data_IF_328243849435
#
_entry.id   IF_328243849435
#
_cell.length_a   1.000
_cell.length_b   1.000
_cell.length_c   1.000
_cell.angle_alpha   90.00
_cell.angle_beta   90.00
_cell.angle_gamma   90.00
#
_symmetry.space_group_name_H-M   'P 1'
#
loop_
_entity.id
_entity.type
_entity.pdbx_description
1 polymer ?
#
# COMPACT_ATOMS: atom_id res chain seq x y z
N UNK A 1 -9.25 4.49 -37.54
CA UNK A 1 -8.43 4.14 -36.79
C UNK A 1 -9.06 4.87 -35.88
N UNK A 2 -9.86 4.14 -34.70
CA UNK A 2 -10.28 5.24 -33.05
C UNK A 2 -8.35 5.28 -32.76
N UNK A 3 -8.18 6.41 -32.49
CA UNK A 3 -7.31 6.76 -31.94
C UNK A 3 -8.01 7.06 -30.53
N UNK A 4 -6.91 6.16 -29.80
CA UNK A 4 -6.83 5.82 -28.22
C UNK A 4 -6.91 6.95 -27.64
N UNK A 5 -7.85 7.84 -27.29
CA UNK A 5 -7.80 8.66 -26.62
C UNK A 5 -7.91 8.23 -25.08
N UNK A 6 -6.22 7.79 -24.59
CA UNK A 6 -6.19 7.41 -23.01
C UNK A 6 -6.35 8.84 -22.41
N UNK A 7 -7.91 9.24 -21.76
CA UNK A 7 -7.87 10.33 -21.16
C UNK A 7 -7.44 9.64 -19.72
N UNK A 8 -6.45 10.76 -19.39
CA UNK A 8 -6.15 10.02 -18.24
C UNK A 8 -7.37 10.22 -17.04
N UNK A 9 -7.27 9.35 -15.87
CA UNK A 9 -8.43 9.19 -14.70
C UNK A 9 -8.62 10.64 -14.44
N UNK A 10 -9.78 11.10 -13.88
CA UNK A 10 -9.71 12.45 -13.06
C UNK A 10 -9.43 12.08 -11.68
N UNK A 11 -8.98 11.32 -10.87
CA UNK A 11 -8.63 10.58 -9.84
C UNK A 11 -7.50 11.32 -9.66
N UNK A 12 -6.35 11.07 -11.14
CA UNK A 12 -5.06 11.59 -10.95
C UNK A 12 -4.80 13.02 -10.28
N UNK A 13 -5.90 13.75 -10.94
CA UNK A 13 -5.62 15.13 -10.60
C UNK A 13 -5.41 15.83 -8.91
N UNK A 14 -5.91 15.02 -8.15
CA UNK A 14 -6.28 14.56 -6.87
C UNK A 14 -4.72 14.41 -6.54
N UNK A 15 -3.94 13.34 -6.89
CA UNK A 15 -2.66 12.99 -6.64
C UNK A 15 -2.06 14.20 -7.11
N UNK A 16 -1.68 14.65 -8.10
CA UNK A 16 -0.69 15.24 -8.65
C UNK A 16 -0.70 17.11 -7.80
N UNK A 17 -1.97 17.26 -6.87
CA UNK A 17 -2.06 18.28 -6.50
C UNK A 17 -1.37 18.36 -4.89
N UNK A 18 -2.16 16.90 -4.76
CA UNK A 18 -1.90 16.42 -2.88
C UNK A 18 -0.28 16.27 -3.00
N UNK A 19 0.55 15.68 -3.62
CA UNK A 19 2.14 15.08 -3.73
C UNK A 19 2.88 15.86 -4.60
N UNK A 20 2.62 16.27 -5.78
CA UNK A 20 3.66 17.58 -6.28
C UNK A 20 4.06 16.32 -7.26
N UNK A 21 3.27 15.31 -8.42
CA UNK A 21 3.57 14.15 -8.72
C UNK A 21 2.99 14.64 -9.96
N UNK A 22 4.38 14.12 -11.18
CA UNK A 22 3.91 14.25 -12.39
C UNK A 22 3.35 13.51 -13.60
N UNK A 23 2.87 13.59 -14.57
CA UNK A 23 2.27 12.50 -15.09
C UNK A 23 3.16 11.67 -15.55
N UNK A 24 4.31 11.46 -15.79
CA UNK A 24 5.17 10.47 -16.41
C UNK A 24 5.06 9.40 -15.12
N UNK A 25 4.94 9.99 -13.88
CA UNK A 25 5.43 9.10 -12.54
C UNK A 25 4.47 8.05 -12.58
N UNK A 26 3.09 8.32 -13.49
CA UNK A 26 1.61 7.67 -12.76
C UNK A 26 2.18 6.15 -14.25
N UNK A 27 2.46 6.00 -15.03
CA UNK A 27 2.87 5.05 -15.63
C UNK A 27 3.45 3.81 -14.69
N UNK A 28 4.33 4.21 -13.73
CA UNK A 28 4.82 3.08 -13.35
C UNK A 28 4.15 2.26 -11.87
N UNK A 29 3.39 4.06 -11.14
CA UNK A 29 2.56 3.55 -10.48
C UNK A 29 1.28 2.46 -10.53
N UNK A 30 0.88 2.46 -12.26
CA UNK A 30 -0.13 1.25 -12.72
C UNK A 30 0.65 0.09 -12.71
N UNK A 31 1.65 0.10 -13.34
CA UNK A 31 2.38 -1.26 -13.21
C UNK A 31 2.70 -1.92 -12.02
N UNK A 32 2.80 -0.96 -10.52
CA UNK A 32 2.92 -1.77 -9.38
C UNK A 32 1.25 -1.94 -8.94
N UNK A 33 0.24 -1.30 -9.30
CA UNK A 33 -0.87 -1.68 -9.24
C UNK A 33 -1.66 -2.77 -9.96
N UNK A 34 -1.24 -3.64 -11.38
CA UNK A 34 -1.82 -4.24 -12.05
C UNK A 34 -0.54 -5.72 -12.10
N UNK A 35 0.22 -5.71 -11.00
CA UNK A 35 0.78 -6.41 -11.34
C UNK A 35 -0.18 -8.15 -11.20
N UNK A 36 0.30 -9.20 -12.12
CA UNK A 36 -0.71 -10.10 -12.00
C UNK A 36 -0.37 -11.21 -10.75
N UNK A 37 0.34 -11.34 -10.38
CA UNK A 37 0.92 -12.08 -9.07
C UNK A 37 0.41 -11.70 -7.55
N UNK A 38 -0.48 -9.90 -7.70
CA UNK A 38 -0.86 -9.60 -6.48
C UNK A 38 -2.01 -9.85 -6.02
N UNK A 39 -2.70 -10.60 -4.99
CA UNK A 39 -3.78 -10.93 -4.48
C UNK A 39 -4.86 -9.43 -4.88
N UNK A 40 -5.91 -9.95 -5.93
CA UNK A 40 -7.08 -9.38 -6.48
C UNK A 40 -7.86 -8.18 -5.38
N UNK A 41 -7.83 -8.65 -4.22
CA UNK A 41 -8.28 -7.55 -3.52
C UNK A 41 -7.25 -5.93 -3.02
N UNK A 42 -6.04 -6.48 -3.04
CA UNK A 42 -5.00 -5.53 -2.47
C UNK A 42 -4.88 -4.61 -4.39
N UNK A 43 -5.24 -5.54 -5.31
CA UNK A 43 -4.84 -5.04 -6.84
C UNK A 43 -6.52 -3.45 -6.79
N UNK A 44 -7.59 -4.16 -6.29
CA UNK A 44 -9.12 -3.65 -6.13
C UNK A 44 -8.81 -2.57 -5.70
N UNK A 45 -7.97 -2.55 -3.96
CA UNK A 45 -7.92 -1.27 -3.27
C UNK A 45 -7.50 -0.18 -3.60
N UNK A 46 -5.89 -0.44 -4.32
CA UNK A 46 -4.95 0.45 -4.83
C UNK A 46 -5.79 1.09 -6.15
N UNK A 47 -6.25 0.18 -6.94
CA UNK A 47 -7.05 0.61 -7.87
C UNK A 47 -7.67 1.73 -7.52
N UNK A 48 -8.86 1.61 -6.29
CA UNK A 48 -10.15 2.43 -5.82
C UNK A 48 -8.77 3.42 -5.26
N UNK A 49 -7.96 3.52 -4.02
CA UNK A 49 -7.22 4.43 -3.70
C UNK A 49 -6.69 5.35 -4.97
N UNK A 50 -6.06 4.95 -6.33
CA UNK A 50 -5.62 6.28 -7.23
C UNK A 50 -7.08 6.34 -7.92
N UNK A 51 -7.91 6.31 -7.88
CA UNK A 51 -9.49 6.84 -8.87
C UNK A 51 -9.64 7.55 -7.42
N UNK A 52 -9.66 7.64 -6.60
CA UNK A 52 -10.21 8.46 -5.56
C UNK A 52 -11.44 7.89 -5.54
N UNK A 53 -11.57 6.43 -5.28
CA UNK A 53 -13.10 6.21 -5.52
C UNK A 53 -13.95 5.07 -4.45
N UNK A 54 -13.07 5.13 -3.24
CA UNK A 54 -13.10 4.69 -1.86
C UNK A 54 -14.14 5.55 -1.42
N UNK A 55 -15.46 4.79 -1.05
CA UNK A 55 -16.16 5.72 0.21
C UNK A 55 -16.11 6.19 1.50
N UNK A 56 -15.76 6.94 1.57
CA UNK A 56 -15.50 7.99 2.82
C UNK A 56 -16.61 8.74 3.55
N UNK A 57 -17.25 8.90 4.88
CA UNK A 57 -17.71 9.24 5.14
C UNK A 57 -18.08 10.62 4.38
N UNK A 58 -16.89 11.60 4.22
CA UNK A 58 -17.24 12.59 3.36
C UNK A 58 -18.02 12.53 1.65
N UNK A 59 -17.92 11.57 1.00
CA UNK A 59 -18.77 11.31 -0.14
C UNK A 59 -19.83 10.87 0.28
N UNK A 60 -19.81 10.14 1.75
CA UNK A 60 -21.58 9.80 2.04
C UNK A 60 -22.13 10.44 2.23
N UNK A 61 -21.75 11.41 2.60
CA UNK A 61 -22.64 12.59 3.31
C UNK A 61 -23.01 13.49 2.26
N UNK A 62 -22.36 13.74 1.08
CA UNK A 62 -22.58 14.48 -0.23
C UNK A 62 -23.95 13.85 -0.82
N UNK A 63 -23.92 12.53 -0.76
CA UNK A 63 -24.83 11.49 -1.34
C UNK A 63 -26.36 11.40 -0.54
N UNK A 64 -25.62 11.75 0.59
CA UNK A 64 -27.41 11.62 1.57
C UNK A 64 -27.35 9.96 2.22
N UNK A 65 -26.32 9.60 1.81
CA UNK A 65 -26.02 8.19 2.52
C UNK A 65 -26.02 8.15 4.29
N UNK A 66 -25.68 9.03 5.06
CA UNK A 66 -25.03 9.57 6.15
C UNK A 66 -25.31 11.19 6.58
N UNK A 67 -25.59 10.96 8.04
CA UNK A 67 -26.01 12.82 9.02
C UNK A 67 -24.12 13.40 8.10
N UNK A 68 -23.08 13.36 9.10
CA UNK A 68 -22.40 13.55 9.21
C UNK A 68 -21.02 12.74 8.26
N UNK A 69 -20.02 13.70 8.40
CA UNK A 69 -18.76 13.42 7.66
C UNK A 69 -17.73 12.94 8.48
N UNK A 70 -18.16 13.20 9.97
CA UNK A 70 -16.77 12.79 11.04
C UNK A 70 -16.48 10.77 10.96
N UNK A 71 -14.79 10.71 10.91
CA UNK A 71 -14.72 9.73 11.05
C UNK A 71 -14.99 8.46 12.33
N UNK A 72 -15.38 7.50 12.14
CA UNK A 72 -15.94 7.09 13.44
C UNK A 72 -14.68 5.93 14.07
N UNK A 73 -13.46 6.33 13.31
CA UNK A 73 -12.33 5.84 14.51
C UNK A 73 -11.81 6.21 15.48
N UNK A 74 -11.55 7.94 14.56
CA UNK A 74 -11.19 8.45 15.90
C UNK A 74 -12.08 9.59 16.38
N UNK A 75 -13.15 9.98 15.97
CA UNK A 75 -14.71 10.86 16.28
C UNK A 75 -14.35 11.79 16.33
N UNK A 76 -13.39 12.70 15.93
CA UNK A 76 -12.97 13.82 15.79
C UNK A 76 -13.01 14.82 14.53
N UNK A 77 -12.10 13.99 13.33
CA UNK A 77 -11.76 15.05 12.30
C UNK A 77 -12.84 13.98 11.16
N UNK A 78 -13.33 15.01 10.01
CA UNK A 78 -13.79 14.88 8.97
C UNK A 78 -13.06 13.63 8.69
N UNK A 79 -13.61 12.34 7.62
CA UNK A 79 -13.02 11.19 6.80
C UNK A 79 -13.10 11.62 5.38
N UNK A 80 -12.03 12.55 5.09
CA UNK A 80 -11.50 11.98 3.61
C UNK A 80 -10.53 10.98 3.65
N UNK A 81 -9.74 10.66 1.96
CA UNK A 81 -9.36 9.73 1.66
C UNK A 81 -7.86 10.01 2.49
N UNK A 82 -7.19 11.08 2.83
CA UNK A 82 -6.21 11.25 3.40
C UNK A 82 -6.17 11.01 4.74
N UNK A 83 -7.05 11.38 5.66
CA UNK A 83 -7.90 11.08 6.84
C UNK A 83 -7.75 9.63 7.09
N UNK A 84 -8.26 8.52 6.27
CA UNK A 84 -8.45 7.32 6.71
C UNK A 84 -7.11 6.65 5.90
N UNK A 85 -6.07 7.13 5.88
CA UNK A 85 -4.93 6.32 5.60
C UNK A 85 -3.73 7.45 5.99
N UNK A 86 -3.41 8.51 6.48
CA UNK A 86 -2.15 9.42 7.09
C UNK A 86 -2.85 9.84 8.29
N UNK A 87 -3.97 10.96 8.07
CA UNK A 87 -4.17 11.84 9.04
C UNK A 87 -5.25 11.54 10.30
N UNK A 88 -5.52 10.31 10.34
CA UNK A 88 -6.12 9.70 11.41
C UNK A 88 -5.23 9.53 12.90
N UNK A 89 -5.47 10.16 13.87
CA UNK A 89 -4.58 9.65 15.11
C UNK A 89 -4.60 8.40 15.56
N UNK A 90 -5.66 7.42 15.15
CA UNK A 90 -5.19 6.24 15.65
C UNK A 90 -4.87 5.44 14.92
N UNK A 91 -3.63 5.95 13.88
CA UNK A 91 -2.67 5.14 13.07
C UNK A 91 -1.45 5.66 13.25
N UNK A 92 -0.88 6.65 14.38
CA UNK A 92 0.04 7.20 14.65
C UNK A 92 0.61 6.18 15.40
N UNK A 93 0.97 5.28 16.07
CA UNK A 93 1.48 3.94 16.24
C UNK A 93 1.76 2.93 15.23
N UNK A 94 0.84 2.71 14.24
CA UNK A 94 1.62 2.28 13.01
C UNK A 94 2.18 2.72 12.31
N UNK A 95 1.85 4.23 12.13
CA UNK A 95 2.31 5.05 11.12
C UNK A 95 4.07 4.73 11.65
N UNK A 96 4.76 5.18 13.15
CA UNK A 96 5.30 4.89 13.56
C UNK A 96 6.27 3.31 13.39
N UNK A 97 5.54 2.47 13.63
CA UNK A 97 5.67 1.18 13.00
C UNK A 97 6.45 0.83 12.03
N UNK A 98 5.49 1.08 10.59
CA UNK A 98 5.84 1.45 9.34
C UNK A 98 7.23 2.12 9.48
N UNK A 99 7.00 3.18 9.56
CA UNK A 99 8.38 4.39 9.83
C UNK A 99 9.44 3.45 9.95
N UNK A 100 9.69 2.75 11.23
CA UNK A 100 10.67 1.87 11.62
C UNK A 100 11.36 0.62 10.93
N UNK A 101 9.93 0.04 9.48
CA UNK A 101 10.56 -0.70 8.86
C UNK A 101 11.12 0.08 7.78
N UNK A 102 10.43 1.06 7.52
CA UNK A 102 10.75 1.78 6.21
C UNK A 102 12.72 2.03 5.93
N UNK A 103 12.53 2.38 7.34
CA UNK A 103 14.43 2.66 7.98
C UNK A 103 15.75 1.45 7.53
N UNK A 104 14.57 0.63 7.98
CA UNK A 104 15.47 -0.42 7.71
C UNK A 104 15.40 -1.24 6.05
N UNK A 105 14.75 -1.26 5.71
CA UNK A 105 14.45 -0.87 3.81
C UNK A 105 15.20 -0.65 3.13
N UNK A 106 15.37 0.80 3.68
CA UNK A 106 16.48 1.55 3.47
C UNK A 106 18.05 1.57 3.74
N UNK A 107 18.31 0.73 4.55
CA UNK A 107 19.90 0.83 5.30
C UNK A 107 20.76 0.99 3.92
N UNK A 108 20.29 0.13 3.30
CA UNK A 108 21.76 0.14 2.13
C UNK A 108 21.15 0.41 0.62
N UNK A 109 20.36 1.49 0.80
CA UNK A 109 19.40 2.33 -0.27
C UNK A 109 21.04 2.84 -0.86
N UNK A 110 21.64 2.98 -2.23
CA UNK A 110 22.61 4.01 -2.83
C UNK A 110 22.09 4.59 -3.98
N UNK A 111 21.05 5.46 -3.35
CA UNK A 111 20.58 6.50 -4.27
C UNK A 111 20.16 8.22 -3.91
N UNK A 112 20.67 8.78 -4.73
CA UNK A 112 20.78 10.21 -4.09
C UNK A 112 19.04 10.67 -3.90
N UNK A 113 17.89 9.92 -4.39
CA UNK A 113 16.59 10.28 -4.77
C UNK A 113 16.07 9.94 -3.33
N UNK A 114 16.95 9.14 -2.51
CA UNK A 114 16.15 8.92 -0.91
C UNK A 114 15.82 9.87 0.27
N UNK A 115 16.29 11.60 -0.05
CA UNK A 115 15.78 11.98 0.13
C UNK A 115 14.49 12.73 -0.16
N UNK A 116 14.13 12.38 -1.57
CA UNK A 116 13.07 13.00 -2.23
C UNK A 116 11.21 11.73 -1.86
N UNK A 117 12.01 10.67 -1.50
CA UNK A 117 11.18 9.73 -0.59
C UNK A 117 10.13 10.37 0.93
N UNK A 118 9.15 10.37 0.61
CA UNK A 118 8.24 10.81 1.15
C UNK A 118 6.73 9.82 1.73
N UNK A 119 7.68 9.53 3.17
CA UNK A 119 6.56 8.39 3.58
C UNK A 119 4.70 7.99 3.14
N UNK A 120 4.33 9.63 3.32
CA UNK A 120 2.40 10.07 2.72
C UNK A 120 2.26 9.29 1.67
N UNK A 121 3.73 9.58 0.74
CA UNK A 121 3.52 10.03 -0.90
C UNK A 121 3.78 8.45 -1.13
N UNK A 122 4.69 7.44 -0.64
CA UNK A 122 5.05 6.03 -0.72
C UNK A 122 4.08 5.39 -0.18
N UNK A 123 3.03 5.67 0.69
CA UNK A 123 1.96 4.90 1.60
C UNK A 123 1.10 5.34 0.55
N UNK A 124 0.50 5.95 -0.34
CA UNK A 124 -0.16 6.64 -1.17
C UNK A 124 -0.14 5.70 -2.43
N UNK A 125 0.83 6.28 -3.25
CA UNK A 125 1.54 5.73 -4.50
C UNK A 125 2.12 5.13 -4.76
N UNK A 126 2.91 4.32 -3.88
CA UNK A 126 4.19 3.49 -3.80
C UNK A 126 5.38 4.46 -4.68
N UNK A 127 6.47 3.54 -4.70
CA UNK A 127 7.98 4.06 -5.23
C UNK A 127 7.77 4.23 -6.61
N UNK A 128 8.38 5.60 -6.89
CA UNK A 128 7.52 5.67 -8.18
C UNK A 128 9.33 5.55 -9.18
N UNK A 129 9.98 5.03 -9.00
CA UNK A 129 11.61 4.33 -8.78
C UNK A 129 12.22 3.77 -8.50
N UNK A 130 13.32 3.54 -9.55
CA UNK A 130 14.01 1.58 -9.13
C UNK A 130 15.00 2.67 -8.24
N UNK A 131 15.66 2.42 -6.87
CA UNK A 131 16.48 2.68 -6.24
C UNK A 131 17.34 1.34 -5.92
N UNK A 132 18.66 1.68 -6.21
CA UNK A 132 19.91 0.65 -6.16
C UNK A 132 19.73 -0.09 -4.53
N UNK A 133 19.92 -1.32 -4.51
CA UNK A 133 19.77 -1.80 -2.91
C UNK A 133 18.52 -1.84 -1.82
N UNK A 134 17.07 -1.36 -2.87
CA UNK A 134 15.74 -1.61 -2.21
C UNK A 134 14.88 -2.66 -2.90
N UNK A 135 14.42 -3.58 -2.44
CA UNK A 135 13.38 -4.21 -3.61
C UNK A 135 12.15 -3.49 -3.39
N UNK A 136 11.91 -2.72 -4.47
CA UNK A 136 11.07 -1.65 -4.89
C UNK A 136 9.75 -2.64 -5.10
N UNK A 137 10.00 -3.99 -5.56
CA UNK A 137 9.01 -5.05 -6.26
C UNK A 137 7.80 -4.70 -4.62
N UNK A 138 9.16 -5.97 -3.56
CA UNK A 138 8.57 -5.91 -2.24
C UNK A 138 8.25 -4.68 -1.61
N UNK A 139 8.57 -4.01 -1.55
CA UNK A 139 8.30 -2.65 -1.04
C UNK A 139 6.92 -1.96 -1.67
N UNK A 140 6.73 -1.91 -2.50
CA UNK A 140 5.53 -2.04 -2.84
C UNK A 140 4.36 -2.62 -2.87
N UNK A 141 4.87 -3.96 -2.63
CA UNK A 141 3.90 -4.38 -2.26
C UNK A 141 3.48 -4.96 -0.57
N UNK A 142 4.23 -4.22 -0.06
CA UNK A 142 4.18 -3.76 1.80
C UNK A 142 3.61 -2.78 1.44
N UNK A 143 3.70 -1.70 0.67
CA UNK A 143 2.32 -0.69 0.68
C UNK A 143 1.05 -1.07 0.55
N UNK A 144 1.15 -1.74 -0.07
CA UNK A 144 -0.05 -2.54 -0.56
C UNK A 144 -0.98 -3.14 0.48
N UNK A 145 -0.05 -3.68 0.90
CA UNK A 145 -0.43 -4.91 2.50
C UNK A 145 -0.77 -3.19 3.65
N UNK A 146 -0.30 -2.47 3.91
CA UNK A 146 -0.40 -1.82 4.71
C UNK A 146 -1.89 -0.84 4.39
N UNK A 147 -1.94 -0.45 3.07
CA UNK A 147 -3.39 0.20 2.77
C UNK A 147 -4.47 -0.83 3.13
N UNK A 148 -3.93 -2.44 2.52
CA UNK A 148 -5.45 -2.92 2.63
C UNK A 148 -5.61 -3.14 4.10
N UNK A 149 -4.51 -3.18 5.25
CA UNK A 149 -5.05 -3.04 6.25
C UNK A 149 -5.52 -1.93 7.18
N UNK A 150 -4.96 -0.82 6.92
CA UNK A 150 -6.23 -0.08 7.55
C UNK A 150 -7.18 0.15 7.10
N UNK A 151 -7.26 0.22 5.93
CA UNK A 151 -9.10 0.00 5.06
C UNK A 151 -9.81 -0.91 5.73
N UNK A 152 -9.12 -2.21 5.90
CA UNK A 152 -9.78 -3.42 6.45
C UNK A 152 -10.06 -3.18 8.40
N UNK A 153 -9.41 -2.34 8.85
CA UNK A 153 -9.38 -1.82 10.15
C UNK A 153 -10.74 -1.11 10.14
N UNK A 154 -10.22 0.29 9.54
CA UNK A 154 -11.17 0.97 9.38
C UNK A 154 -12.84 0.69 9.06
N UNK A 155 -13.20 -0.81 7.84
CA UNK A 155 -14.45 -1.14 7.76
C UNK A 155 -15.08 -2.08 9.14
N UNK A 156 -14.00 -2.96 9.72
CA UNK A 156 -13.74 -3.79 10.91
C UNK A 156 -14.67 -2.88 12.03
N UNK A 157 -14.04 -1.56 12.54
CA UNK A 157 -14.55 -0.40 13.29
C UNK A 157 -15.72 0.17 12.93
N UNK A 158 -15.97 -0.02 12.10
CA UNK A 158 -17.16 0.95 11.09
C UNK A 158 -18.25 -0.23 11.52
N UNK A 159 -18.03 -1.85 11.32
CA UNK A 159 -19.21 -2.99 11.49
C UNK A 159 -19.10 -3.53 13.45
N UNK A 160 -18.90 -2.27 13.91
CA UNK A 160 -18.91 -2.77 15.51
C UNK A 160 -17.94 -2.95 15.80
N UNK A 161 -16.63 -3.82 15.55
CA UNK A 161 -15.88 -4.60 15.80
C UNK A 161 -15.11 -3.55 16.57
N UNK A 162 -14.52 -4.37 18.03
CA UNK A 162 -13.43 -3.51 18.72
C UNK A 162 -12.38 -4.23 18.79
N UNK A 163 -11.29 -3.12 19.13
CA UNK A 163 -10.05 -3.72 19.30
C UNK A 163 -8.86 -4.36 18.40
N UNK A 164 -9.42 -4.09 17.45
CA UNK A 164 -7.86 -4.48 15.94
C UNK A 164 -7.09 -3.84 15.84
N UNK A 165 -6.03 -4.66 16.43
CA UNK A 165 -4.78 -4.20 16.74
C UNK A 165 -3.90 -3.98 14.95
N UNK A 166 -3.97 -3.44 14.56
CA UNK A 166 -3.59 -2.53 13.16
C UNK A 166 -2.24 -3.46 12.73
N UNK A 167 -1.20 -3.40 14.07
CA UNK A 167 -0.04 -4.27 13.46
C UNK A 167 0.42 -5.43 13.38
N UNK A 168 -0.23 -5.88 13.74
CA UNK A 168 -0.53 -7.35 14.44
C UNK A 168 -1.83 -8.24 12.91
N UNK A 169 -2.40 -7.14 12.65
CA UNK A 169 -3.22 -7.65 11.03
C UNK A 169 -2.34 -7.62 10.35
N UNK A 170 -1.67 -6.48 10.19
CA UNK A 170 -0.75 -6.02 9.38
C UNK A 170 0.56 -6.93 9.03
N UNK A 171 1.24 -7.55 9.99
CA UNK A 171 2.01 -8.61 10.12
C UNK A 171 1.13 -9.90 9.77
N UNK A 172 0.59 -10.25 10.02
CA UNK A 172 -0.38 -11.55 9.63
C UNK A 172 -0.89 -12.05 8.55
N UNK A 173 -1.40 -10.48 7.61
CA UNK A 173 -1.60 -10.33 6.12
C UNK A 173 -0.42 -10.32 5.61
N UNK A 174 0.42 -9.83 5.47
CA UNK A 174 2.01 -9.56 5.09
C UNK A 174 2.32 -11.04 5.09
N UNK A 175 2.21 -11.87 6.25
CA UNK A 175 3.04 -13.24 5.93
C UNK A 175 2.34 -14.05 5.36
N UNK A 176 1.15 -14.03 5.62
CA UNK A 176 -0.04 -15.00 5.28
C UNK A 176 0.53 -14.69 3.44
N UNK A 177 0.00 -13.60 2.72
CA UNK A 177 0.34 -13.45 1.28
C UNK A 177 1.59 -13.49 0.83
N UNK A 178 2.32 -13.46 1.45
CA UNK A 178 4.44 -13.73 0.76
C UNK A 178 4.06 -15.35 0.84
N UNK A 179 4.05 -15.89 1.80
CA UNK A 179 3.70 -17.38 2.29
C UNK A 179 2.75 -18.01 1.19
N UNK A 180 1.68 -17.47 0.84
CA UNK A 180 0.97 -17.96 -0.20
C UNK A 180 1.82 -17.93 -1.59
N UNK A 181 2.46 -16.73 -1.93
CA UNK A 181 3.15 -16.32 -2.54
C UNK A 181 4.12 -17.54 -3.39
N UNK A 182 4.94 -17.58 -2.16
CA UNK A 182 5.94 -18.35 -1.93
C UNK A 182 5.40 -20.15 -2.35
N UNK A 183 4.36 -20.64 -1.77
CA UNK A 183 3.85 -21.83 -1.98
C UNK A 183 3.42 -21.47 -3.54
N UNK A 184 2.57 -20.99 -4.39
CA UNK A 184 2.64 -20.69 -5.78
C UNK A 184 3.47 -20.77 -6.78
N UNK A 185 4.38 -19.88 -6.31
CA UNK A 185 5.86 -19.61 -7.36
C UNK A 185 6.54 -20.62 -7.34
N UNK A 186 6.77 -20.81 -6.34
CA UNK A 186 8.04 -22.08 -5.94
C UNK A 186 7.46 -23.16 -6.06
N UNK A 187 6.50 -23.40 -5.14
CA UNK A 187 6.17 -24.97 -5.26
C UNK A 187 5.04 -25.75 -6.42
N UNK A 188 4.00 -24.79 -7.04
CA UNK A 188 3.05 -25.39 -7.98
C UNK A 188 3.62 -24.97 -8.57
N UNK A 189 4.21 -23.65 -9.16
CA UNK A 189 4.78 -22.97 -10.81
C UNK A 189 6.44 -23.35 -11.03
N UNK A 190 7.21 -23.54 -10.19
CA UNK A 190 8.67 -23.83 -10.20
C UNK A 190 9.01 -22.16 -10.71
N UNK A 191 8.64 -21.40 -10.20
CA UNK A 191 9.13 -19.86 -10.52
C UNK A 191 9.73 -19.62 -9.43
N UNK A 192 10.75 -20.35 -8.86
CA UNK A 192 11.74 -19.64 -7.45
C UNK A 192 12.37 -18.41 -7.66
N UNK A 193 12.79 -18.37 -8.80
CA UNK A 193 13.99 -17.18 -9.05
C UNK A 193 12.23 -15.77 -9.68
N UNK A 194 12.00 -15.89 -9.65
CA UNK A 194 10.64 -14.71 -9.55
C UNK A 194 10.48 -14.57 -8.28
N UNK A 195 10.16 -15.31 -7.44
CA UNK A 195 10.11 -15.43 -6.05
C UNK A 195 11.21 -13.98 -5.37
N UNK A 196 12.43 -15.00 -6.10
CA UNK A 196 13.86 -15.25 -5.05
C UNK A 196 13.90 -13.11 -5.37
N UNK A 197 13.91 -12.67 -6.82
CA UNK A 197 13.57 -11.25 -7.36
C UNK A 197 12.81 -10.38 -6.87
N UNK A 198 11.61 -11.09 -6.22
CA UNK A 198 10.37 -9.97 -5.97
C UNK A 198 9.94 -9.92 -4.70
N UNK A 199 11.10 -10.72 -3.86
CA UNK A 199 10.49 -10.62 -2.21
C UNK A 199 11.77 -10.97 -1.72
N UNK A 200 12.92 -11.27 -1.73
CA UNK A 200 14.37 -11.54 -1.04
C UNK A 200 15.32 -10.63 -1.54
N UNK A 201 15.63 -10.62 -2.57
CA UNK A 201 16.71 -10.28 -3.14
C UNK A 201 16.75 -8.25 -2.42
N UNK A 202 17.91 -7.96 -2.05
CA UNK A 202 17.85 -6.79 -1.54
C UNK A 202 17.01 -6.44 0.06
N UNK A 203 16.31 -8.02 0.53
CA UNK A 203 15.24 -7.20 1.41
C UNK A 203 15.72 -7.67 2.67
N UNK A 204 15.74 -6.14 3.52
CA UNK A 204 15.90 -6.69 5.09
C UNK A 204 14.64 -7.48 6.04
N UNK A 205 13.87 -7.46 5.25
CA UNK A 205 12.64 -7.65 6.19
C UNK A 205 12.43 -9.74 6.29
N UNK A 206 12.68 -10.41 4.97
CA UNK A 206 12.35 -11.22 4.49
C UNK A 206 13.63 -12.38 4.13
N UNK A 207 13.98 -13.09 4.23
CA UNK A 207 15.29 -14.30 3.88
C UNK A 207 14.53 -15.54 3.66
N UNK A 208 15.08 -16.13 2.72
CA UNK A 208 15.07 -18.01 2.82
C UNK A 208 15.84 -18.24 2.91
N UNK A 209 15.88 -19.47 4.10
CA UNK A 209 16.56 -20.05 4.43
C UNK A 209 16.03 -21.67 4.72
N UNK A 210 16.72 -22.67 3.90
CA UNK A 210 16.96 -24.27 3.63
C UNK A 210 15.30 -24.10 3.05
N UNK A 211 14.89 -23.15 2.26
CA UNK A 211 13.04 -23.46 2.13
C UNK A 211 12.32 -23.14 2.80
N UNK A 212 12.68 -22.20 4.00
CA UNK A 212 11.96 -21.45 5.29
C UNK A 212 11.80 -20.38 4.92
N UNK A 213 11.04 -19.52 4.99
CA UNK A 213 10.79 -17.92 4.69
C UNK A 213 10.87 -17.61 6.34
N UNK A 214 11.45 -16.85 6.83
CA UNK A 214 12.12 -16.11 8.05
C UNK A 214 11.67 -14.41 8.05
N UNK A 215 10.72 -13.84 9.04
CA UNK A 215 9.97 -12.66 8.41
C UNK A 215 11.09 -11.84 10.27
N UNK A 216 11.74 -10.54 9.51
CA UNK A 216 11.99 -9.67 10.38
C UNK A 216 11.13 -8.36 10.74
N UNK A 217 9.74 -9.22 11.52
CA UNK A 217 8.44 -7.65 11.54
C UNK A 217 8.35 -7.54 12.50
#
# INVERSE_FOLDING_TARGET
MLENIVEEPVGIELWKSEFDVTSEAFSRIWEHVNMYWKPSNLVELDFKVLHNCIFTNVKLQKIGLVDDNICKVCCSEKEDILHIFMNCDKLEDFHNYLSSLLVRIFENCDSDKISLVRSEELLILGLRWHMKGVNDSFLNFFMSVARYCIFRRRNLLNSGYSNVNLIKLFQYTLKHYVTYMYVYLCRCHNMSHIFQKKFVMDNPLLEETDNVLVFKL
#
